data_IF_666485080947
#
_entry.id   IF_666485080947
#
_cell.length_a   1.000
_cell.length_b   1.000
_cell.length_c   1.000
_cell.angle_alpha   90.00
_cell.angle_beta   90.00
_cell.angle_gamma   90.00
#
_symmetry.space_group_name_H-M   'P 1'
#
loop_
_entity.id
_entity.type
_entity.pdbx_description
1 polymer ?
#
# COMPACT_ATOMS: atom_id res chain seq x y z
N UNK A 1 -15.60 -13.73 -2.85
CA UNK A 1 -16.59 -13.96 -2.10
C UNK A 1 -17.49 -15.28 -2.53
N UNK A 2 -17.54 -15.71 -3.55
CA UNK A 2 -18.30 -16.89 -3.59
C UNK A 2 -17.68 -18.36 -2.99
N UNK A 3 -16.06 -18.03 -2.57
CA UNK A 3 -15.51 -18.99 -1.97
C UNK A 3 -15.94 -19.03 -0.42
N UNK A 4 -16.04 -17.68 0.12
CA UNK A 4 -16.62 -17.57 1.26
C UNK A 4 -18.11 -18.12 1.86
N UNK A 5 -18.94 -17.57 0.60
CA UNK A 5 -20.38 -18.34 1.01
C UNK A 5 -20.41 -19.40 1.03
N UNK A 6 -19.67 -20.27 0.53
CA UNK A 6 -19.80 -21.39 0.14
C UNK A 6 -18.95 -22.36 1.10
N UNK A 7 -18.41 -22.05 2.49
CA UNK A 7 -17.73 -21.66 2.80
C UNK A 7 -16.08 -22.82 2.41
N UNK A 8 -15.52 -22.34 1.37
CA UNK A 8 -14.13 -22.82 0.81
C UNK A 8 -13.17 -22.82 1.77
N UNK A 9 -12.60 -24.40 1.90
CA UNK A 9 -11.56 -24.35 2.63
C UNK A 9 -10.17 -24.65 1.87
N UNK A 10 -8.95 -23.66 2.73
CA UNK A 10 -7.32 -24.46 1.81
C UNK A 10 -6.77 -22.56 1.47
N UNK A 11 -5.68 -22.91 1.03
CA UNK A 11 -4.95 -21.99 0.45
C UNK A 11 -4.64 -21.62 -0.47
N UNK A 12 -4.52 -20.39 -1.00
CA UNK A 12 -4.40 -19.71 -2.10
C UNK A 12 -3.19 -18.96 -2.23
N UNK A 13 -2.34 -19.64 -3.40
CA UNK A 13 -1.46 -18.67 -3.29
C UNK A 13 -1.49 -17.73 -4.75
N UNK A 14 -1.57 -16.46 -4.20
CA UNK A 14 -1.23 -15.08 -5.54
C UNK A 14 -0.02 -15.30 -5.78
N UNK A 15 0.68 -15.61 -6.82
CA UNK A 15 1.88 -15.29 -7.74
C UNK A 15 2.34 -14.28 -8.24
N UNK A 16 3.34 -13.23 -8.35
CA UNK A 16 3.66 -12.79 -9.03
C UNK A 16 2.94 -10.84 -8.61
N UNK A 17 2.37 -10.71 -7.33
CA UNK A 17 2.13 -9.49 -6.91
C UNK A 17 2.36 -8.49 -6.33
N UNK A 18 2.01 -6.99 -6.29
CA UNK A 18 3.13 -5.95 -6.27
C UNK A 18 2.75 -4.94 -7.54
N UNK A 19 3.25 -3.82 -7.43
CA UNK A 19 3.42 -2.87 -8.37
C UNK A 19 4.46 -2.79 -8.94
N UNK A 20 5.69 -3.07 -8.38
CA UNK A 20 7.05 -2.83 -8.12
C UNK A 20 8.02 -4.17 -8.33
N UNK A 21 7.74 -5.12 -7.79
CA UNK A 21 8.25 -6.55 -7.61
C UNK A 21 8.33 -6.72 -9.73
N UNK A 22 7.36 -6.75 -10.58
CA UNK A 22 7.14 -7.37 -11.48
C UNK A 22 8.02 -6.24 -12.45
N UNK A 23 9.33 -7.05 -12.80
CA UNK A 23 10.00 -6.69 -13.63
C UNK A 23 9.72 -6.05 -14.96
N UNK A 24 9.25 -5.07 -15.76
CA UNK A 24 9.58 -5.14 -16.93
C UNK A 24 8.34 -5.93 -17.64
N UNK A 25 7.07 -6.13 -16.76
CA UNK A 25 5.91 -7.11 -17.25
C UNK A 25 4.79 -5.19 -17.45
N UNK A 26 3.83 -6.30 -18.03
CA UNK A 26 2.66 -4.98 -18.32
C UNK A 26 1.63 -4.54 -17.48
N UNK A 27 1.19 -3.17 -17.65
CA UNK A 27 0.03 -2.68 -16.70
C UNK A 27 -0.42 -3.30 -16.14
N UNK A 28 -1.16 -4.80 -16.90
CA UNK A 28 -2.33 -5.31 -16.60
C UNK A 28 -2.33 -6.62 -15.26
N UNK A 29 -0.75 -6.94 -15.20
CA UNK A 29 -0.21 -7.74 -14.23
C UNK A 29 0.28 -7.28 -13.05
N UNK A 30 0.48 -5.96 -13.16
CA UNK A 30 0.53 -5.23 -11.80
C UNK A 30 -0.38 -5.11 -10.46
N UNK A 31 -0.23 -5.90 -9.72
CA UNK A 31 -1.76 -5.92 -8.69
C UNK A 31 -1.26 -5.09 -7.51
N UNK A 32 -2.16 -3.99 -7.27
CA UNK A 32 -1.96 -2.71 -6.34
C UNK A 32 -3.39 -3.42 -5.38
N UNK A 33 -3.96 -4.19 -6.02
CA UNK A 33 -5.58 -3.60 -5.47
C UNK A 33 -6.02 -5.25 -4.26
N UNK A 34 -5.30 -6.55 -4.83
CA UNK A 34 -5.80 -7.98 -4.35
C UNK A 34 -6.04 -7.63 -2.96
N UNK A 35 -5.27 -7.65 -2.00
CA UNK A 35 -5.49 -7.26 -0.31
C UNK A 35 -6.47 -6.28 -0.14
N UNK A 36 -6.67 -5.39 -0.81
CA UNK A 36 -8.10 -4.75 -0.44
C UNK A 36 -9.14 -5.11 -0.56
N UNK A 37 -9.29 -5.85 -2.01
CA UNK A 37 -10.47 -6.59 -2.34
C UNK A 37 -10.73 -7.47 -1.39
N UNK A 38 -9.75 -8.15 -0.53
CA UNK A 38 -9.90 -9.54 0.48
C UNK A 38 -10.52 -8.93 1.58
N UNK A 39 -10.18 -7.43 1.91
CA UNK A 39 -10.75 -6.98 3.41
C UNK A 39 -12.39 -7.05 3.72
N UNK A 40 -13.19 -7.30 2.22
CA UNK A 40 -14.43 -7.42 2.63
C UNK A 40 -14.90 -8.89 2.70
N UNK A 41 -14.16 -10.03 2.53
CA UNK A 41 -14.37 -11.43 2.38
C UNK A 41 -14.29 -11.97 3.79
N UNK A 42 -15.28 -12.10 4.88
CA UNK A 42 -15.21 -12.38 6.29
C UNK A 42 -14.50 -14.05 6.91
N UNK A 43 -13.97 -14.75 6.30
CA UNK A 43 -13.66 -15.97 6.13
C UNK A 43 -12.21 -16.31 5.08
N UNK A 44 -11.82 -15.35 4.34
CA UNK A 44 -10.34 -15.25 3.94
C UNK A 44 -9.43 -14.09 4.87
N UNK A 45 -8.34 -14.98 5.09
CA UNK A 45 -7.37 -14.21 5.87
C UNK A 45 -6.11 -14.18 4.69
N UNK A 46 -5.83 -13.24 4.90
CA UNK A 46 -4.93 -12.56 3.39
C UNK A 46 -3.85 -12.10 4.10
N UNK A 47 -2.34 -12.71 3.43
CA UNK A 47 -1.00 -12.49 3.64
C UNK A 47 -0.28 -11.80 2.92
N UNK A 48 0.23 -10.56 2.95
CA UNK A 48 1.72 -10.42 2.06
C UNK A 48 3.10 -10.39 2.73
N UNK A 49 3.69 -11.78 3.28
CA UNK A 49 4.87 -12.20 3.72
C UNK A 49 5.98 -11.69 3.31
N UNK A 50 7.09 -11.08 3.83
CA UNK A 50 8.27 -10.70 2.99
C UNK A 50 9.37 -11.61 3.05
N UNK A 51 9.47 -12.79 4.06
CA UNK A 51 10.24 -13.75 3.92
C UNK A 51 9.84 -14.90 4.29
N UNK A 52 11.00 -16.56 3.65
CA UNK A 52 10.48 -17.50 3.66
C UNK A 52 9.66 -17.86 4.95
N UNK A 53 10.11 -17.35 6.09
CA UNK A 53 10.06 -18.35 7.34
C UNK A 53 8.49 -17.56 7.83
N UNK A 54 8.12 -16.55 7.46
CA UNK A 54 6.65 -15.60 7.62
C UNK A 54 5.85 -16.81 6.89
N UNK A 55 6.16 -17.17 5.47
CA UNK A 55 4.72 -17.66 4.75
C UNK A 55 5.17 -19.45 5.17
N UNK A 56 6.53 -19.84 5.63
CA UNK A 56 6.28 -21.18 6.29
C UNK A 56 5.03 -21.16 7.77
N UNK A 57 5.23 -20.50 8.75
CA UNK A 57 4.57 -19.76 9.62
C UNK A 57 2.73 -19.68 9.34
N UNK A 58 2.58 -18.87 8.19
CA UNK A 58 1.64 -18.73 7.75
C UNK A 58 0.71 -20.15 7.12
N UNK A 59 1.51 -20.90 6.27
CA UNK A 59 0.79 -21.72 5.94
C UNK A 59 0.88 -23.50 6.29
N UNK A 60 1.48 -23.18 7.71
CA UNK A 60 1.93 -24.42 9.01
C UNK A 60 0.34 -23.82 9.66
N UNK A 61 0.18 -22.47 9.62
CA UNK A 61 -1.07 -22.36 10.45
C UNK A 61 -2.38 -22.21 9.32
N UNK A 62 -2.20 -22.31 8.61
CA UNK A 62 -3.64 -22.44 7.57
C UNK A 62 -3.65 -23.84 7.43
N UNK A 63 -2.96 -24.89 7.63
CA UNK A 63 -2.63 -26.47 7.22
C UNK A 63 -3.56 -26.59 8.13
N UNK A 64 -3.15 -26.24 9.61
CA UNK A 64 -3.60 -26.53 11.07
C UNK A 64 -4.98 -25.98 10.85
N UNK A 65 -5.12 -25.28 10.46
CA UNK A 65 -7.08 -24.64 10.73
C UNK A 65 -8.05 -25.24 9.25
N UNK A 66 -7.02 -25.34 8.38
CA UNK A 66 -7.62 -25.35 6.93
C UNK A 66 -8.61 -27.22 7.30
N UNK A 67 -7.27 -28.24 7.32
CA UNK A 67 -7.54 -29.27 7.69
C UNK A 67 -7.55 -30.31 8.72
N UNK A 68 -6.88 -29.45 9.53
CA UNK A 68 -7.22 -30.39 11.02
C UNK A 68 -8.21 -30.09 11.81
N UNK A 69 -8.29 -28.39 12.71
CA UNK A 69 -9.55 -28.25 13.15
C UNK A 69 -10.85 -27.87 12.37
N UNK A 70 -10.68 -28.21 10.92
CA UNK A 70 -11.72 -27.68 9.80
C UNK A 70 -12.79 -26.80 9.92
N UNK A 71 -12.08 -25.60 10.09
CA UNK A 71 -12.29 -24.26 10.04
C UNK A 71 -13.00 -23.66 8.71
N UNK A 72 -14.06 -23.03 8.97
CA UNK A 72 -14.19 -22.31 7.55
C UNK A 72 -13.66 -21.01 7.43
N UNK A 73 -12.21 -21.46 7.42
CA UNK A 73 -11.52 -20.61 6.49
C UNK A 73 -10.63 -20.78 5.25
N UNK A 74 -10.32 -20.31 4.55
CA UNK A 74 -9.45 -19.72 3.47
C UNK A 74 -8.31 -18.57 3.48
N UNK A 75 -7.29 -19.41 2.94
CA UNK A 75 -6.14 -18.11 2.87
C UNK A 75 -5.77 -17.64 1.61
N UNK A 76 -5.57 -16.59 1.35
CA UNK A 76 -4.87 -15.56 0.48
C UNK A 76 -3.59 -15.47 0.59
N UNK A 77 -2.29 -16.15 0.28
CA UNK A 77 -1.17 -15.71 0.09
C UNK A 77 -0.19 -15.04 -1.06
N UNK A 78 0.49 -13.57 -0.73
CA UNK A 78 1.03 -13.15 -1.74
C UNK A 78 2.38 -13.84 -2.03
N UNK A 79 3.20 -14.07 -3.30
CA UNK A 79 4.58 -14.44 -3.32
C UNK A 79 5.22 -13.82 -4.27
N UNK A 80 6.44 -13.38 -4.22
CA UNK A 80 6.81 -12.68 -4.93
C UNK A 80 7.95 -13.20 -5.95
N UNK A 81 8.48 -12.52 -7.09
CA UNK A 81 9.54 -12.86 -7.53
C UNK A 81 10.59 -12.29 -7.92
N UNK A 82 10.90 -11.63 -6.76
CA UNK A 82 11.93 -11.06 -6.65
C UNK A 82 12.86 -11.96 -5.63
N UNK A 83 14.30 -12.15 -6.25
CA UNK A 83 15.11 -12.55 -5.40
C UNK A 83 15.93 -11.83 -4.67
N UNK A 84 15.66 -12.54 -3.33
CA UNK A 84 16.69 -11.33 -2.22
C UNK A 84 17.35 -12.33 -1.21
N UNK A 85 17.57 -11.91 -0.01
CA UNK A 85 18.19 -12.96 1.27
C UNK A 85 17.18 -13.08 2.10
N UNK A 86 17.23 -14.15 2.54
CA UNK A 86 16.31 -14.56 3.61
C UNK A 86 17.00 -14.77 4.44
N UNK A 87 16.75 -14.04 5.40
CA UNK A 87 17.22 -13.93 7.20
C UNK A 87 16.63 -15.09 7.86
N UNK A 88 16.74 -15.80 9.21
CA UNK A 88 16.69 -16.36 9.90
C UNK A 88 15.25 -15.89 10.36
N UNK A 89 14.13 -16.64 10.95
CA UNK A 89 13.22 -16.27 11.82
C UNK A 89 14.05 -15.68 13.52
N UNK A 90 13.13 -14.21 13.72
CA UNK A 90 13.48 -13.32 14.61
C UNK A 90 12.46 -14.65 16.07
N UNK A 91 13.60 -14.94 17.16
CA UNK A 91 12.71 -15.12 18.62
C UNK A 91 11.49 -15.02 19.10
N UNK A 92 10.21 -15.48 19.37
CA UNK A 92 9.15 -15.50 19.37
C UNK A 92 8.18 -14.56 18.57
N UNK A 93 8.65 -14.55 16.76
CA UNK A 93 8.13 -14.13 16.48
C UNK A 93 6.69 -14.44 15.73
N UNK A 94 6.44 -15.74 15.97
CA UNK A 94 5.18 -16.72 15.17
C UNK A 94 3.79 -16.13 15.26
N UNK A 95 3.92 -15.54 16.76
CA UNK A 95 2.12 -14.84 16.94
C UNK A 95 2.26 -13.94 16.33
N UNK A 96 3.05 -12.81 16.15
CA UNK A 96 3.12 -11.59 15.31
C UNK A 96 3.01 -11.58 14.09
N UNK A 97 3.24 -12.49 13.18
CA UNK A 97 3.39 -13.10 12.34
C UNK A 97 1.97 -13.28 11.81
N UNK A 98 1.64 -14.11 12.51
CA UNK A 98 -0.05 -14.85 12.84
C UNK A 98 -1.09 -13.97 12.90
N UNK A 99 -0.50 -13.04 13.63
CA UNK A 99 -1.68 -11.81 13.91
C UNK A 99 -1.64 -10.42 13.18
N UNK A 100 -0.48 -10.48 12.28
CA UNK A 100 -0.62 -9.19 11.25
C UNK A 100 0.70 -8.82 11.50
N UNK A 101 1.69 -8.42 12.56
CA UNK A 101 2.53 -7.40 12.41
C UNK A 101 3.46 -7.88 13.59
N UNK A 102 4.78 -7.72 13.07
CA UNK A 102 5.88 -8.51 14.59
C UNK A 102 7.42 -6.89 14.62
N UNK A 103 8.03 -6.58 15.12
CA UNK A 103 9.35 -5.88 15.29
C UNK A 103 9.96 -7.14 14.63
N UNK A 104 10.49 -6.69 13.64
CA UNK A 104 11.72 -7.60 13.03
C UNK A 104 13.28 -7.24 13.08
N UNK A 105 13.32 -5.70 12.80
CA UNK A 105 14.48 -5.36 13.26
C UNK A 105 14.79 -4.31 14.03
N UNK A 106 15.21 -4.40 15.39
CA UNK A 106 15.10 -2.95 16.28
C UNK A 106 16.22 -1.69 15.64
N UNK A 107 15.87 -0.58 16.28
CA UNK A 107 17.49 0.42 16.17
C UNK A 107 18.32 -0.19 16.75
N UNK A 108 19.66 0.13 16.33
CA UNK A 108 20.87 -0.46 16.73
C UNK A 108 21.55 0.46 17.94
N UNK A 109 20.81 1.96 18.33
CA UNK A 109 20.77 3.17 18.92
C UNK A 109 19.64 3.22 20.61
N UNK A 110 20.14 3.04 21.54
CA UNK A 110 19.52 3.01 22.59
C UNK A 110 19.18 4.49 23.29
N UNK A 111 20.05 5.16 22.55
CA UNK A 111 20.24 6.85 23.06
C UNK A 111 20.49 7.76 22.58
N UNK A 112 19.65 7.19 21.25
CA UNK A 112 19.28 8.73 20.10
C UNK A 112 17.76 9.28 20.52
N UNK A 113 18.16 10.56 20.61
CA UNK A 113 17.03 11.47 20.45
C UNK A 113 15.72 11.40 19.65
N UNK A 114 16.37 11.71 18.41
CA UNK A 114 15.30 11.13 17.44
C UNK A 114 14.97 9.43 16.70
N UNK A 115 13.83 9.38 16.94
CA UNK A 115 12.78 7.93 17.23
C UNK A 115 11.97 7.32 15.65
N UNK A 116 11.85 6.85 15.13
CA UNK A 116 11.12 6.10 14.09
C UNK A 116 10.58 5.20 14.03
N UNK A 117 9.46 4.37 13.87
CA UNK A 117 8.66 3.66 13.68
C UNK A 117 8.61 3.16 11.60
N UNK A 118 9.34 1.95 11.17
CA UNK A 118 9.33 1.88 9.49
C UNK A 118 8.35 0.80 9.56
N UNK A 119 7.51 0.42 8.72
CA UNK A 119 6.89 -0.75 8.81
C UNK A 119 6.88 -0.88 6.83
N UNK A 120 6.76 -1.99 7.02
CA UNK A 120 6.90 -2.52 5.37
C UNK A 120 6.05 -3.90 5.12
N UNK A 121 5.55 -4.10 3.84
CA UNK A 121 4.94 -5.70 3.95
C UNK A 121 5.45 -6.38 2.43
N UNK A 122 5.10 -7.48 2.23
CA UNK A 122 5.90 -7.97 1.30
C UNK A 122 7.71 -7.52 0.83
N UNK A 123 8.02 -7.01 -0.19
CA UNK A 123 9.04 -6.98 -0.82
C UNK A 123 9.97 -5.59 -0.21
N UNK A 124 8.53 -4.80 0.28
CA UNK A 124 8.83 -3.18 0.35
C UNK A 124 9.42 -3.50 1.90
N UNK A 125 9.73 -4.55 2.76
CA UNK A 125 10.04 -4.40 4.01
C UNK A 125 11.48 -4.08 3.48
N UNK A 126 12.22 -4.71 2.89
CA UNK A 126 13.76 -4.58 2.41
C UNK A 126 13.88 -3.00 2.18
N UNK A 127 12.57 -2.42 1.91
CA UNK A 127 13.53 -0.49 1.09
C UNK A 127 13.24 -0.34 3.01
N UNK A 128 12.37 -0.83 3.17
CA UNK A 128 12.12 0.04 4.87
C UNK A 128 13.69 -0.14 5.91
N UNK A 129 14.33 -1.31 5.34
CA UNK A 129 15.41 -1.99 6.24
C UNK A 129 16.52 -1.18 5.65
N UNK A 130 16.47 -0.75 4.19
CA UNK A 130 17.56 0.21 3.84
C UNK A 130 17.39 1.67 4.25
N UNK A 131 16.01 1.88 4.44
CA UNK A 131 15.93 3.43 5.02
C UNK A 131 16.35 3.59 6.72
N UNK A 132 16.00 2.14 7.33
CA UNK A 132 16.74 2.36 8.94
C UNK A 132 18.30 2.57 8.78
N UNK A 133 18.98 2.17 7.63
CA UNK A 133 20.36 2.10 7.75
C UNK A 133 20.54 3.56 7.55
N UNK A 134 20.15 4.40 6.35
CA UNK A 134 20.40 5.61 5.98
C UNK A 134 19.92 6.57 6.86
N UNK A 135 18.69 6.30 7.48
CA UNK A 135 18.72 7.12 9.00
C UNK A 135 19.68 7.15 10.12
N UNK A 136 20.25 5.93 10.48
CA UNK A 136 20.66 5.63 11.25
C UNK A 136 22.00 6.45 10.80
N UNK A 137 22.72 5.63 9.48
CA UNK A 137 24.18 6.51 9.53
C UNK A 137 24.48 7.85 9.37
N UNK A 138 23.37 8.91 8.89
CA UNK A 138 23.42 9.96 8.02
C UNK A 138 22.40 11.15 8.65
N UNK A 139 21.49 10.51 9.94
CA UNK A 139 20.59 11.94 10.55
C UNK A 139 20.49 11.06 12.00
N UNK A 140 21.35 10.15 12.34
CA UNK A 140 20.77 9.90 14.21
C UNK A 140 19.94 9.66 14.39
N UNK A 141 19.02 9.11 13.54
CA UNK A 141 17.77 8.69 13.92
C UNK A 141 17.54 7.09 14.14
N UNK A 142 17.19 6.67 15.28
CA UNK A 142 17.11 5.64 15.79
C UNK A 142 15.52 5.25 15.08
N UNK A 143 15.43 4.10 14.15
CA UNK A 143 14.09 3.66 13.35
C UNK A 143 14.11 2.13 14.29
N UNK A 144 13.09 1.63 14.59
CA UNK A 144 12.51 -0.04 14.60
C UNK A 144 11.97 -0.17 13.08
N UNK A 145 12.41 -1.53 12.90
CA UNK A 145 12.13 -1.78 11.46
C UNK A 145 10.71 -3.02 12.04
N UNK A 146 9.75 -2.87 11.14
CA UNK A 146 8.34 -3.96 11.87
C UNK A 146 8.09 -4.63 10.60
N UNK A 147 7.55 -5.71 10.29
CA UNK A 147 7.02 -6.46 9.07
C UNK A 147 5.49 -6.54 9.49
N UNK A 148 4.68 -6.04 8.31
CA UNK A 148 3.11 -6.41 8.23
C UNK A 148 3.02 -7.47 7.64
N UNK A 149 2.33 -8.81 8.15
CA UNK A 149 2.30 -9.82 7.33
C UNK A 149 0.82 -9.48 6.93
N UNK A 150 0.22 -9.01 7.55
CA UNK A 150 -1.24 -8.72 7.50
C UNK A 150 -2.00 -7.64 7.90
N UNK A 151 -2.41 -6.90 7.05
CA UNK A 151 -3.42 -5.47 7.55
C UNK A 151 -4.73 -6.02 7.57
N UNK A 152 -5.33 -6.95 7.25
CA UNK A 152 -6.46 -7.56 7.20
C UNK A 152 -6.68 -8.06 8.60
N UNK A 153 -5.59 -9.07 8.94
CA UNK A 153 -5.73 -9.53 10.52
C UNK A 153 -5.82 -8.48 11.37
N UNK A 154 -4.72 -7.47 11.32
CA UNK A 154 -5.05 -6.14 11.57
C UNK A 154 -6.24 -4.88 12.30
N UNK A 155 -6.77 -5.08 10.92
CA UNK A 155 -8.50 -4.42 10.43
C UNK A 155 -9.52 -5.22 11.34
N UNK A 156 -9.36 -6.66 11.26
CA UNK A 156 -10.13 -7.19 11.77
C UNK A 156 -10.34 -7.49 13.32
N UNK A 157 -8.54 -7.64 14.11
CA UNK A 157 -8.86 -7.66 15.41
C UNK A 157 -8.91 -6.17 16.23
N UNK A 158 -9.07 -5.17 15.27
CA UNK A 158 -8.87 -3.67 15.42
C UNK A 158 -10.61 -3.35 15.91
N UNK A 159 -11.18 -3.72 14.54
CA UNK A 159 -12.78 -3.62 14.99
C UNK A 159 -13.00 -4.18 15.93
N UNK A 160 -12.90 -5.32 16.14
CA UNK A 160 -13.44 -6.55 16.72
C UNK A 160 -12.98 -6.16 18.50
N UNK A 161 -12.05 -5.32 18.47
CA UNK A 161 -11.72 -4.62 20.23
C UNK A 161 -12.77 -3.42 19.93
N UNK A 162 -13.06 -2.75 18.91
CA UNK A 162 -13.55 -1.04 19.26
C UNK A 162 -14.99 -1.77 19.02
N UNK A 163 -15.77 -3.05 18.78
CA UNK A 163 -17.06 -3.04 19.30
C UNK A 163 -17.20 -3.92 20.45
N UNK A 164 -16.26 -4.49 20.77
CA UNK A 164 -16.49 -4.96 22.12
C UNK A 164 -16.24 -3.61 23.08
N UNK A 165 -15.51 -2.82 22.69
CA UNK A 165 -15.22 -1.86 23.99
C UNK A 165 -16.52 -0.85 23.73
N UNK A 166 -17.40 -0.85 22.95
CA UNK A 166 -18.18 0.02 22.63
C UNK A 166 -20.01 -0.74 23.04
N UNK A 167 -19.82 -2.23 22.77
CA UNK A 167 -20.77 -3.05 23.47
C UNK A 167 -20.84 -3.50 25.39
N UNK A 168 -19.36 -3.60 25.45
CA UNK A 168 -19.25 -3.84 27.30
C UNK A 168 -18.26 -2.60 27.58
N UNK A 169 -19.35 -1.68 28.21
CA UNK A 169 -18.83 -0.71 28.76
C UNK A 169 -18.50 -0.49 30.32
N UNK A 170 -19.22 -2.04 30.94
CA UNK A 170 -18.97 -2.43 32.40
C UNK A 170 -17.50 -3.48 32.42
N UNK A 171 -16.72 -3.83 31.34
CA UNK A 171 -15.76 -4.62 31.55
C UNK A 171 -14.85 -3.65 31.05
N UNK A 172 -13.39 -4.44 31.12
CA UNK A 172 -12.24 -4.15 30.72
C UNK A 172 -12.32 -4.35 29.01
N UNK A 173 -11.61 -3.26 28.73
CA UNK A 173 -11.28 -2.55 27.31
C UNK A 173 -10.28 -3.47 27.04
N UNK A 174 -10.87 -4.43 25.74
CA UNK A 174 -9.77 -4.79 25.02
C UNK A 174 -8.70 -3.67 24.04
N UNK A 175 -7.67 -4.39 24.02
CA UNK A 175 -6.48 -3.50 23.35
C UNK A 175 -6.15 -4.27 22.21
N UNK A 176 -6.62 -3.38 20.76
CA UNK A 176 -5.85 -3.80 19.46
C UNK A 176 -4.78 -4.01 19.17
N UNK A 177 -3.99 -5.17 18.67
CA UNK A 177 -2.95 -5.90 18.47
C UNK A 177 -1.78 -4.88 18.31
N UNK A 178 -2.34 -3.64 17.14
CA UNK A 178 -1.51 -3.18 16.64
C UNK A 178 -0.84 -1.73 17.98
N UNK A 179 -1.89 -1.45 18.85
CA UNK A 179 -1.70 -0.51 20.16
C UNK A 179 -1.17 -1.53 20.90
N UNK A 180 -1.24 -2.53 21.22
CA UNK A 180 -0.65 -3.60 22.05
C UNK A 180 1.02 -3.46 21.46
N UNK A 181 1.60 -4.04 20.29
CA UNK A 181 2.85 -3.55 19.81
C UNK A 181 3.39 -2.58 20.05
N UNK A 182 2.72 -1.03 20.19
CA UNK A 182 3.54 0.14 20.08
C UNK A 182 2.94 0.85 21.21
N UNK A 183 2.57 0.45 22.35
CA UNK A 183 2.10 1.16 23.35
C UNK A 183 3.64 1.76 24.15
N UNK A 184 4.66 1.01 23.80
CA UNK A 184 5.71 1.97 24.81
C UNK A 184 6.09 2.52 23.97
N UNK A 185 5.76 2.89 22.67
CA UNK A 185 6.75 3.30 21.68
C UNK A 185 6.29 5.16 21.58
N UNK A 186 7.40 5.65 21.08
CA UNK A 186 7.62 6.97 20.59
C UNK A 186 8.22 7.61 19.79
N UNK A 187 8.14 8.48 18.90
CA UNK A 187 8.51 9.25 17.44
C UNK A 187 7.64 9.10 16.62
N UNK A 188 8.03 9.14 15.30
CA UNK A 188 7.03 9.10 13.92
C UNK A 188 6.95 7.40 13.46
N UNK A 189 5.87 7.32 13.14
CA UNK A 189 5.07 6.30 12.36
C UNK A 189 5.26 6.44 10.88
N UNK A 190 5.92 5.75 9.91
CA UNK A 190 6.02 5.19 8.66
C UNK A 190 5.79 4.59 7.76
N UNK A 191 4.54 4.21 7.19
CA UNK A 191 3.77 2.98 6.79
C UNK A 191 4.21 2.48 4.69
N UNK A 192 5.62 1.94 4.35
CA UNK A 192 5.29 1.43 2.72
C UNK A 192 4.34 0.01 2.62
N UNK A 193 4.99 0.34 1.43
CA UNK A 193 3.98 -1.25 0.81
C UNK A 193 3.53 -1.12 -0.54
N UNK A 194 4.08 -2.50 -1.77
CA UNK A 194 4.03 -1.98 -2.74
C UNK A 194 2.14 -2.10 -3.35
N UNK A 195 1.34 -2.15 -2.73
CA UNK A 195 -0.69 -1.49 -2.78
C UNK A 195 -0.67 -0.26 -2.54
N UNK A 196 -1.83 -0.11 -2.62
CA UNK A 196 -2.53 1.17 -2.70
C UNK A 196 -2.46 1.66 -1.46
N UNK A 197 -2.41 3.08 -0.89
CA UNK A 197 -2.41 3.69 0.50
C UNK A 197 -3.57 3.71 1.37
N UNK A 198 -4.60 3.05 0.81
CA UNK A 198 -5.80 2.94 1.14
C UNK A 198 -6.28 1.52 1.79
N UNK A 199 -4.99 0.72 1.86
CA UNK A 199 -4.54 -0.86 2.63
C UNK A 199 -3.49 0.02 4.02
N UNK A 200 -2.72 0.55 3.85
CA UNK A 200 -1.96 0.80 5.38
C UNK A 200 -2.91 2.06 6.42
N UNK A 201 -3.52 2.59 5.61
CA UNK A 201 -4.44 3.58 5.81
C UNK A 201 -5.28 3.20 6.87
N UNK A 202 -6.08 1.81 6.54
CA UNK A 202 -7.15 1.10 7.33
C UNK A 202 -6.71 0.84 8.45
N UNK A 203 -5.86 0.47 9.06
CA UNK A 203 -5.03 0.47 10.35
C UNK A 203 -4.98 1.32 11.11
N UNK A 204 -4.67 2.65 10.70
CA UNK A 204 -3.79 4.15 10.90
C UNK A 204 -4.60 4.30 12.18
N UNK A 205 -6.15 4.19 12.47
CA UNK A 205 -6.13 4.44 13.60
C UNK A 205 -5.97 4.41 14.98
N UNK A 206 -5.22 3.04 14.80
CA UNK A 206 -5.01 2.29 16.18
C UNK A 206 -3.48 2.66 16.66
N UNK A 207 -2.84 3.44 15.53
CA UNK A 207 -1.47 3.92 15.88
C UNK A 207 -1.53 4.56 17.04
N UNK A 208 -0.47 5.00 17.71
CA UNK A 208 -0.40 6.05 18.85
C UNK A 208 -0.56 7.63 18.29
N UNK A 209 0.16 7.68 17.25
CA UNK A 209 -0.10 8.74 16.14
C UNK A 209 -0.57 8.89 14.98
N UNK A 210 -1.03 9.28 13.77
CA UNK A 210 -1.43 9.10 12.70
C UNK A 210 0.08 8.86 12.08
N UNK A 211 0.10 7.60 11.16
CA UNK A 211 1.42 6.99 10.50
C UNK A 211 1.12 7.84 9.38
N UNK A 212 2.50 7.88 8.78
CA UNK A 212 2.78 8.43 6.98
C UNK A 212 2.56 7.31 6.48
N UNK A 213 1.81 7.13 5.28
CA UNK A 213 1.85 5.93 4.53
C UNK A 213 2.16 5.94 3.00
N UNK A 214 3.19 5.36 2.01
CA UNK A 214 3.70 5.20 1.29
C UNK A 214 2.49 4.05 0.42
N UNK A 215 2.50 4.02 -0.55
CA UNK A 215 2.06 2.85 -1.48
C UNK A 215 1.66 3.16 -3.10
N UNK A 216 1.34 2.44 -3.64
CA UNK A 216 1.61 2.24 -5.18
C UNK A 216 0.35 3.02 -5.54
N UNK A 217 -0.26 4.08 -5.24
CA UNK A 217 -1.64 4.35 -6.53
C UNK A 217 -1.15 4.77 -8.12
N UNK A 218 -2.31 4.44 -8.17
CA UNK A 218 -2.69 4.96 -9.85
C UNK A 218 -1.63 3.50 -10.31
N UNK A 219 -1.89 3.66 -11.77
CA UNK A 219 -1.71 2.55 -12.35
C UNK A 219 -0.38 1.85 -12.85
N UNK A 220 -0.35 1.16 -13.09
CA UNK A 220 0.90 0.03 -12.83
C UNK A 220 1.68 0.50 -14.30
N UNK A 221 3.26 0.23 -13.95
CA UNK A 221 4.06 0.39 -15.26
C UNK A 221 4.83 -0.06 -15.66
N UNK A 222 5.74 -0.23 -17.14
CA UNK A 222 6.37 -1.20 -17.46
C UNK A 222 8.03 -0.71 -17.46
N UNK A 223 8.30 -1.18 -15.78
CA UNK A 223 9.54 -0.69 -16.00
C UNK A 223 10.74 -1.60 -14.96
N UNK A 224 11.95 -1.35 -14.58
CA UNK A 224 12.66 -2.28 -13.58
C UNK A 224 12.40 -1.94 -12.01
N UNK A 225 11.98 -2.54 -11.06
CA UNK A 225 12.19 -2.32 -9.90
C UNK A 225 12.34 -1.05 -9.08
N UNK A 226 13.87 -1.09 -9.36
CA UNK A 226 14.09 0.11 -8.73
C UNK A 226 13.67 1.96 -9.28
N UNK A 227 13.20 1.63 -10.71
CA UNK A 227 12.40 2.68 -11.39
C UNK A 227 10.97 2.59 -11.39
N UNK A 228 10.35 1.86 -10.99
CA UNK A 228 9.20 1.72 -10.25
C UNK A 228 8.92 2.03 -8.74
N UNK A 229 10.01 1.50 -7.99
CA UNK A 229 9.88 1.96 -6.45
C UNK A 229 10.01 3.64 -6.53
N UNK A 230 11.28 4.04 -7.56
CA UNK A 230 11.00 5.46 -7.42
C UNK A 230 10.08 6.62 -7.72
N UNK A 231 9.46 5.73 -8.80
CA UNK A 231 8.09 6.38 -9.70
C UNK A 231 6.71 6.50 -8.46
N UNK A 232 6.98 5.31 -7.59
CA UNK A 232 5.68 4.83 -7.12
C UNK A 232 6.00 5.60 -5.74
N UNK A 233 7.09 6.33 -5.14
CA UNK A 233 7.87 6.89 -3.67
C UNK A 233 7.74 5.87 -2.73
N UNK A 234 8.12 4.49 -3.14
CA UNK A 234 8.45 3.34 -2.23
C UNK A 234 9.69 2.77 -1.81
N UNK A 235 10.51 3.88 -2.67
CA UNK A 235 11.64 3.19 -2.29
C UNK A 235 12.35 3.82 -1.19
N UNK A 236 14.15 3.65 -0.56
CA UNK A 236 14.16 3.61 0.57
C UNK A 236 14.46 5.37 1.25
N UNK A 237 15.02 6.20 0.07
CA UNK A 237 15.26 7.42 -0.07
C UNK A 237 13.93 8.31 0.19
N UNK A 238 12.56 8.04 -0.67
CA UNK A 238 11.22 8.27 0.16
C UNK A 238 10.68 8.09 1.35
N UNK A 239 11.16 6.38 1.71
CA UNK A 239 10.55 6.33 3.39
C UNK A 239 11.69 7.20 4.55
N UNK A 240 13.11 7.46 4.10
CA UNK A 240 13.88 8.25 4.75
C UNK A 240 12.94 9.85 4.82
N UNK A 241 12.62 10.89 3.36
CA UNK A 241 12.25 11.78 3.02
C UNK A 241 11.17 11.74 4.04
N UNK A 242 10.34 10.45 4.60
CA UNK A 242 9.08 10.27 4.43
C UNK A 242 9.11 10.59 6.39
N UNK A 243 10.14 10.13 6.54
CA UNK A 243 10.38 9.96 8.61
C UNK A 243 10.99 11.43 8.61
N UNK A 244 11.92 11.61 7.78
CA UNK A 244 12.40 13.43 7.95
C UNK A 244 11.52 13.99 8.21
N UNK A 245 10.26 14.26 7.20
CA UNK A 245 9.27 15.60 6.68
C UNK A 245 8.32 15.19 8.27
N UNK A 246 8.27 13.77 8.99
CA UNK A 246 7.41 14.33 9.99
C UNK A 246 7.98 14.14 11.38
N UNK A 247 9.21 14.08 11.29
CA UNK A 247 10.09 14.67 12.04
C UNK A 247 10.53 16.12 12.52
N UNK A 248 10.34 16.62 11.22
CA UNK A 248 10.17 18.29 10.78
C UNK A 248 8.64 18.80 11.44
N UNK A 249 7.50 17.93 11.03
CA UNK A 249 6.45 18.79 10.94
C UNK A 249 6.14 18.21 12.83
N UNK A 250 7.03 17.07 13.58
CA UNK A 250 6.83 17.64 15.08
C UNK A 250 7.83 18.49 15.74
N UNK A 251 8.27 19.39 14.91
CA UNK A 251 9.52 20.01 15.11
C UNK A 251 10.72 19.64 16.13
N UNK A 252 11.55 18.32 15.87
CA UNK A 252 12.10 17.54 16.11
C UNK A 252 13.38 18.08 15.42
N UNK A 253 13.30 17.93 14.12
CA UNK A 253 14.31 18.83 13.26
C UNK A 253 13.80 19.46 12.28
N UNK A 254 14.97 20.41 11.48
CA UNK A 254 14.62 21.73 10.75
C UNK A 254 14.01 21.34 9.47
N UNK A 255 13.03 22.04 9.39
CA UNK A 255 12.72 21.87 7.45
C UNK A 255 13.80 21.85 6.54
N UNK A 256 15.07 22.84 6.73
CA UNK A 256 16.01 22.59 5.79
C UNK A 256 16.60 21.14 5.48
N UNK A 257 16.79 20.55 7.18
CA UNK A 257 17.46 19.05 6.52
C UNK A 257 16.46 18.24 6.08
N UNK A 258 15.15 18.61 5.74
CA UNK A 258 14.39 17.72 5.11
C UNK A 258 14.52 18.48 3.41
N UNK A 259 14.76 19.53 2.82
CA UNK A 259 15.02 19.67 1.76
C UNK A 259 16.34 19.20 1.56
N UNK A 260 17.24 19.28 2.06
CA UNK A 260 18.67 19.07 2.45
C UNK A 260 18.47 17.56 1.30
N UNK A 261 17.94 16.33 2.21
CA UNK A 261 17.39 14.85 2.20
C UNK A 261 17.06 14.70 0.47
N UNK A 262 16.28 15.71 0.58
CA UNK A 262 15.23 15.49 -1.18
C UNK A 262 16.26 15.77 -2.18
N UNK A 263 17.17 17.34 -2.26
CA UNK A 263 18.47 17.33 -3.46
C UNK A 263 19.09 16.35 -3.38
N UNK A 264 19.83 15.94 -2.11
CA UNK A 264 20.88 14.35 -1.86
C UNK A 264 20.12 13.29 -2.62
N UNK A 265 19.42 12.90 -2.39
CA UNK A 265 18.50 11.62 -3.00
C UNK A 265 18.02 11.84 -4.56
N UNK A 266 18.25 13.13 -5.18
CA UNK A 266 17.92 13.48 -6.45
C UNK A 266 16.33 12.98 -6.52
N UNK A 267 15.37 13.41 -5.47
CA UNK A 267 13.89 13.70 -5.59
C UNK A 267 13.29 14.58 -5.90
N UNK A 268 13.04 14.95 -7.40
CA UNK A 268 11.94 15.59 -8.12
C UNK A 268 10.64 16.30 -7.27
N UNK A 269 11.01 17.30 -6.62
CA UNK A 269 9.18 17.72 -5.88
C UNK A 269 8.54 17.95 -6.54
N UNK A 270 9.05 18.36 -7.99
CA UNK A 270 7.95 18.77 -8.85
C UNK A 270 7.17 17.54 -9.89
N UNK A 271 7.62 16.46 -9.46
CA UNK A 271 7.35 14.70 -10.40
C UNK A 271 6.23 14.55 -10.03
N UNK A 272 5.54 14.53 -11.39
CA UNK A 272 3.85 14.07 -11.14
C UNK A 272 3.49 12.92 -10.16
N UNK A 273 2.71 13.46 -9.53
CA UNK A 273 1.99 12.44 -8.40
C UNK A 273 1.15 11.02 -9.43
N UNK A 274 1.66 9.63 -9.09
CA UNK A 274 1.11 8.54 -9.73
C UNK A 274 0.11 8.50 -10.28
N UNK A 275 -0.92 8.51 -8.83
CA UNK A 275 -2.10 8.88 -9.23
C UNK A 275 -2.80 9.69 -10.65
N UNK A 276 -2.00 10.17 -10.98
CA UNK A 276 -2.87 11.39 -11.76
C UNK A 276 -1.71 11.12 -13.52
N UNK A 277 -1.21 10.57 -13.59
CA UNK A 277 -0.21 10.05 -14.33
C UNK A 277 -1.17 9.13 -15.49
N UNK A 278 -1.04 8.60 -16.58
CA UNK A 278 -2.51 8.14 -17.38
C UNK A 278 -1.01 7.26 -17.58
N UNK A 279 -1.73 5.71 -17.90
CA UNK A 279 -0.65 4.67 -18.15
C UNK A 279 -0.38 4.82 -19.67
N UNK A 280 0.55 4.89 -19.72
CA UNK A 280 1.25 5.06 -21.30
C UNK A 280 2.84 4.95 -21.73
N UNK A 281 3.25 4.48 -22.46
CA UNK A 281 4.58 4.61 -23.13
C UNK A 281 4.68 6.05 -23.08
N UNK A 282 6.13 6.23 -21.98
CA UNK A 282 6.75 7.32 -22.00
C UNK A 282 7.24 8.58 -23.02
N UNK A 283 6.88 8.05 -24.18
CA UNK A 283 7.22 8.90 -25.68
C UNK A 283 5.53 9.75 -25.62
N UNK A 284 4.68 10.03 -25.17
CA UNK A 284 3.34 10.11 -25.78
C UNK A 284 2.90 11.54 -25.26
N UNK A 285 3.57 11.88 -23.62
CA UNK A 285 2.31 12.82 -23.19
C UNK A 285 3.70 14.57 -23.08
N UNK A 286 4.81 14.24 -23.18
CA UNK A 286 5.70 15.34 -23.54
C UNK A 286 5.39 16.57 -24.55
N UNK A 287 4.54 15.94 -25.99
CA UNK A 287 4.31 16.76 -27.22
C UNK A 287 2.68 16.85 -26.47
N UNK A 288 2.37 16.71 -25.80
CA UNK A 288 0.46 17.12 -25.43
C UNK A 288 0.49 18.43 -24.44
N UNK A 289 1.66 18.31 -24.04
CA UNK A 289 1.73 19.51 -22.78
C UNK A 289 2.01 21.42 -23.50
N UNK A 290 2.95 21.13 -24.74
CA UNK A 290 3.58 21.98 -25.06
C UNK A 290 2.19 22.37 -26.47
N UNK A 291 1.41 22.30 -27.08
CA UNK A 291 0.59 22.01 -27.68
C UNK A 291 -0.90 23.15 -27.02
N UNK A 292 -0.93 23.14 -25.63
CA UNK A 292 -2.15 23.90 -24.96
C UNK A 292 -1.81 25.36 -24.61
N UNK A 293 -0.20 25.97 -24.12
CA UNK A 293 0.03 26.81 -24.23
C UNK A 293 -0.25 27.99 -25.43
N UNK A 294 -0.09 27.64 -26.40
CA UNK A 294 -0.50 28.39 -27.98
C UNK A 294 -0.81 29.14 -28.38
N UNK A 295 -3.00 29.32 -27.68
CA UNK A 295 -4.35 29.21 -28.40
C UNK A 295 -5.13 29.83 -27.79
N UNK A 296 -4.56 31.10 -26.52
CA UNK A 296 -5.15 32.27 -26.13
C UNK A 296 -4.83 33.44 -26.13
N UNK A 297 -4.96 33.95 -27.42
CA UNK A 297 -5.13 34.86 -27.74
C UNK A 297 -5.85 35.71 -28.77
N UNK A 298 -6.74 36.47 -29.12
CA UNK A 298 -7.18 37.01 -29.74
C UNK A 298 -8.10 36.43 -31.11
N UNK A 299 -9.42 36.12 -30.99
CA UNK A 299 -10.66 37.18 -32.41
C UNK A 299 -11.92 37.04 -31.34
N UNK A 300 -12.32 38.30 -31.13
CA UNK A 300 -13.19 39.41 -31.27
C UNK A 300 -13.30 40.08 -32.26
N UNK A 301 -14.36 39.72 -33.08
CA UNK A 301 -15.39 40.26 -33.91
C UNK A 301 -15.95 39.71 -35.17
N UNK A 302 -17.45 39.81 -35.34
CA UNK A 302 -17.64 40.12 -36.77
C UNK A 302 -18.89 38.83 -36.72
N UNK A 303 -20.25 39.41 -35.90
CA UNK A 303 -21.91 38.95 -36.42
C UNK A 303 -22.26 38.63 -38.10
N UNK A 304 -23.03 37.71 -38.31
CA UNK A 304 -24.12 37.89 -38.89
C UNK A 304 -24.54 36.72 -39.49
N UNK A 305 -25.67 36.24 -38.93
CA UNK A 305 -26.91 35.82 -39.29
C UNK A 305 -26.88 34.90 -40.75
N UNK A 306 -27.43 34.07 -40.33
CA UNK A 306 -28.82 33.42 -41.59
C UNK A 306 -29.29 32.22 -41.03
N UNK A 307 -30.43 32.15 -41.02
CA UNK A 307 -31.72 31.29 -40.86
C UNK A 307 -31.77 30.15 -41.11
N UNK A 308 -32.75 29.49 -40.74
CA UNK A 308 -33.75 28.15 -40.68
C UNK A 308 -34.36 27.55 -41.77
N UNK A 309 -33.71 26.79 -41.98
CA UNK A 309 -34.90 25.67 -42.76
C UNK A 309 -35.01 24.32 -41.92
N UNK A 310 -36.63 23.97 -41.68
CA UNK A 310 -37.13 23.25 -41.51
C UNK A 310 -37.36 21.91 -42.57
N UNK A 311 -37.18 20.80 -42.32
CA UNK A 311 -37.78 19.84 -43.30
C UNK A 311 -38.53 18.47 -42.58
N UNK A 312 -39.61 18.44 -42.27
CA UNK A 312 -40.75 17.11 -41.88
C UNK A 312 -40.18 16.63 -42.68
N UNK A 313 -39.92 14.91 -42.11
CA UNK A 313 -40.71 13.69 -42.81
C UNK A 313 -41.05 12.57 -41.67
N UNK A 314 -42.39 12.54 -41.82
CA UNK A 314 -42.76 11.02 -40.28
C UNK A 314 -42.93 10.48 -41.55
N UNK A 315 -43.20 9.33 -40.90
CA UNK A 315 -43.07 7.62 -40.99
C UNK A 315 -43.74 7.17 -42.05
N UNK A 316 -43.45 5.56 -42.47
CA UNK A 316 -44.39 4.50 -43.07
C UNK A 316 -44.21 3.15 -41.74
N UNK A 317 -45.43 2.62 -41.86
CA UNK A 317 -45.32 1.70 -40.88
C UNK A 317 -45.56 0.23 -41.52
N UNK A 318 -44.97 -1.15 -41.05
CA UNK A 318 -45.42 -2.08 -42.05
C UNK A 318 -45.16 -3.51 -41.11
N UNK A 319 -45.67 -4.07 -40.37
CA UNK A 319 -46.52 -5.10 -40.04
C UNK A 319 -45.96 -6.18 -40.97
N UNK A 320 -45.33 -7.66 -40.06
CA UNK A 320 -46.14 -8.69 -39.94
C UNK A 320 -45.20 -9.96 -40.20
N UNK A 321 -46.04 -10.60 -39.14
CA UNK A 321 -45.67 -12.38 -39.25
C UNK A 321 -44.98 -13.12 -38.86
N UNK A 322 -44.78 -14.30 -37.97
CA UNK A 322 -45.37 -15.31 -37.85
C UNK A 322 -44.40 -16.79 -37.67
N UNK A 323 -44.09 -17.50 -37.18
CA UNK A 323 -44.00 -19.01 -37.27
C UNK A 323 -42.64 -19.25 -36.94
N UNK A 324 -41.63 -19.80 -36.20
CA UNK A 324 -42.06 -21.25 -35.30
C UNK A 324 -41.26 -21.29 -33.92
#
# INVERSE_FOLDING_TARGET
WAAGDMRSRGIKIGGTPGRTTLNGDGLQHQDGNSHRLADPVPTLKAYDPAFAFELAAIIKDGIRRTDVEQEDVFYYITVENEPYAMPSQPEGSEEGILRGMYRFRPSGSENAELRAHLFGSGAILNEALRAQEILGERYNVAADVWSITSYKELYMDGTDCDRFNRLHRDEEHRTPWVRQCLEDTDGVYVMATDYVKALPHSIGKWFPKQPVALGTDGFGRSESRSALRRFFEVDAEHIVVATLGALAAQGSIDRETVASAIAEFGIDPEAPNPVTVRGGRDGDDDQSAGARRGSRQCRRRGGAGFRRRHDRRKPESGRGRDRK
#
